data_IF_082848661559
#
_entry.id   IF_082848661559
#
_cell.length_a   1.000
_cell.length_b   1.000
_cell.length_c   1.000
_cell.angle_alpha   90.00
_cell.angle_beta   90.00
_cell.angle_gamma   90.00
#
_symmetry.space_group_name_H-M   'P 1'
#
loop_
_entity.id
_entity.type
_entity.pdbx_description
1 polymer ?
#
# COMPACT_ATOMS: atom_id res chain seq x y z
N UNK A 1 9.36 13.92 -5.57
CA UNK A 1 10.78 14.74 -6.32
C UNK A 1 11.16 15.81 -5.35
N UNK A 2 10.47 17.11 -4.71
CA UNK A 2 11.58 17.41 -3.45
C UNK A 2 12.25 16.80 -2.91
N UNK A 3 11.98 15.75 -2.26
CA UNK A 3 12.34 15.04 -1.54
C UNK A 3 13.90 14.44 -1.59
N UNK A 4 14.46 13.93 -3.01
CA UNK A 4 15.09 13.65 -3.86
C UNK A 4 16.16 14.47 -3.98
N UNK A 5 15.71 15.88 -4.43
CA UNK A 5 16.30 16.96 -4.91
C UNK A 5 17.24 17.76 -3.76
N UNK A 6 16.27 17.76 -2.78
CA UNK A 6 17.06 18.19 -1.46
C UNK A 6 18.29 17.01 -0.74
N UNK A 7 17.55 16.52 -0.40
CA UNK A 7 19.06 14.96 -0.05
C UNK A 7 19.99 15.25 -1.42
N UNK A 8 20.16 15.57 -2.44
CA UNK A 8 21.30 15.59 -3.43
C UNK A 8 22.26 16.70 -2.97
N UNK A 9 20.80 18.05 -2.96
CA UNK A 9 21.74 19.37 -2.96
C UNK A 9 22.32 19.58 -1.84
N UNK A 10 21.69 19.44 -0.06
CA UNK A 10 22.18 19.46 0.97
C UNK A 10 22.97 18.36 1.50
N UNK A 11 23.09 17.03 0.87
CA UNK A 11 23.71 16.28 1.53
C UNK A 11 25.28 16.36 1.82
N UNK A 12 25.99 17.36 0.86
CA UNK A 12 27.55 17.77 1.38
C UNK A 12 27.06 18.97 2.40
N UNK A 13 26.69 19.36 3.18
CA UNK A 13 26.16 20.44 4.38
C UNK A 13 26.01 19.18 5.51
N UNK A 14 26.04 18.31 5.81
CA UNK A 14 25.78 16.79 6.42
C UNK A 14 23.55 17.07 6.64
N UNK A 15 23.16 17.92 5.55
CA UNK A 15 21.75 17.51 5.94
C UNK A 15 21.23 15.85 5.10
N UNK A 16 20.39 15.82 5.65
CA UNK A 16 19.84 14.34 5.17
C UNK A 16 18.32 14.39 4.90
N UNK A 17 17.66 14.09 3.63
CA UNK A 17 15.91 14.24 4.19
C UNK A 17 15.33 12.94 3.24
N UNK A 18 14.23 12.59 4.22
CA UNK A 18 13.45 11.54 3.82
C UNK A 18 12.34 11.71 3.46
N UNK A 19 10.97 11.09 2.98
CA UNK A 19 9.78 11.47 3.32
C UNK A 19 9.14 9.84 3.89
N UNK A 20 7.84 10.04 4.75
CA UNK A 20 7.01 9.22 5.32
C UNK A 20 6.14 9.19 4.70
N UNK A 21 5.51 7.98 3.89
CA UNK A 21 4.45 7.78 2.85
C UNK A 21 3.02 7.27 3.86
N UNK A 22 2.57 7.62 4.71
CA UNK A 22 1.57 6.93 5.40
C UNK A 22 0.37 6.36 4.85
N UNK A 23 -0.46 5.29 4.70
CA UNK A 23 -1.60 5.24 4.83
C UNK A 23 -2.62 5.73 5.69
N UNK A 24 -3.49 4.97 5.89
CA UNK A 24 -4.48 5.15 6.94
C UNK A 24 -4.08 5.10 8.82
N UNK A 25 -4.09 6.10 8.92
CA UNK A 25 -3.91 6.44 10.58
C UNK A 25 -4.97 7.18 11.34
N UNK A 26 -6.00 6.27 11.98
CA UNK A 26 -7.43 6.85 12.43
C UNK A 26 -6.67 7.71 13.40
N UNK A 27 -6.81 9.41 13.23
CA UNK A 27 -7.20 10.20 14.12
C UNK A 27 -8.43 10.33 14.78
N UNK A 28 -8.77 11.12 15.87
CA UNK A 28 -9.88 11.57 16.51
C UNK A 28 -10.74 12.64 15.54
N UNK A 29 -11.57 12.09 15.12
CA UNK A 29 -12.32 13.84 14.60
C UNK A 29 -12.10 13.81 13.51
N UNK A 30 -11.33 13.92 13.09
CA UNK A 30 -10.45 14.00 11.50
C UNK A 30 -11.45 12.53 10.52
N UNK A 31 -10.71 11.08 11.24
CA UNK A 31 -11.64 10.16 10.59
C UNK A 31 -13.39 10.08 10.64
N UNK A 32 -13.22 10.69 12.28
CA UNK A 32 -14.85 9.99 12.29
C UNK A 32 -15.75 11.65 11.27
N UNK A 33 -15.24 12.18 10.72
CA UNK A 33 -15.76 13.17 9.99
C UNK A 33 -15.69 12.80 8.01
N UNK A 34 -14.34 11.89 8.09
CA UNK A 34 -14.25 11.52 6.39
C UNK A 34 -15.20 9.96 6.55
N UNK A 35 -15.29 9.41 7.60
CA UNK A 35 -16.04 8.31 7.77
C UNK A 35 -17.24 7.99 8.95
N UNK A 36 -18.07 9.11 8.34
CA UNK A 36 -19.29 9.14 9.62
C UNK A 36 -20.12 7.63 9.51
N UNK A 37 -19.97 6.83 8.96
CA UNK A 37 -20.65 5.73 8.71
C UNK A 37 -19.61 4.16 9.25
N UNK A 38 -19.93 3.20 9.88
CA UNK A 38 -19.09 2.44 10.26
C UNK A 38 -18.47 1.49 8.99
N UNK A 39 -19.56 1.47 8.20
CA UNK A 39 -19.59 0.29 7.01
C UNK A 39 -18.48 0.99 6.15
N UNK A 40 -18.31 2.21 5.97
CA UNK A 40 -17.52 3.21 5.10
C UNK A 40 -16.03 3.17 5.54
N UNK A 41 -16.02 3.13 7.05
CA UNK A 41 -14.68 2.70 7.92
C UNK A 41 -14.47 1.56 7.64
N UNK A 42 -15.05 0.19 7.87
CA UNK A 42 -14.95 -1.03 7.17
C UNK A 42 -14.40 -1.18 5.72
N UNK A 43 -15.05 -0.88 4.78
CA UNK A 43 -15.02 -0.68 3.89
C UNK A 43 -13.49 -0.08 3.16
N UNK A 44 -13.37 1.16 3.59
CA UNK A 44 -12.16 1.61 3.66
C UNK A 44 -10.65 1.20 3.99
N UNK A 45 -10.92 0.35 5.06
CA UNK A 45 -9.84 -0.37 5.89
C UNK A 45 -9.41 -1.75 5.27
N UNK A 46 -11.13 -2.38 4.48
CA UNK A 46 -10.92 -3.65 3.33
C UNK A 46 -10.05 -3.12 2.51
N UNK A 47 -9.33 -2.20 2.20
CA UNK A 47 -8.98 -1.39 1.37
C UNK A 47 -7.35 -2.27 1.30
N UNK A 48 -7.26 -2.34 2.48
CA UNK A 48 -5.48 -2.57 3.39
C UNK A 48 -4.93 -3.73 3.27
N UNK A 49 -4.19 -4.55 2.93
CA UNK A 49 -3.70 -5.93 3.00
C UNK A 49 -3.92 -6.01 4.33
N UNK A 50 -3.44 -5.28 5.32
CA UNK A 50 -3.16 -5.89 6.70
C UNK A 50 -4.47 -6.13 7.46
N UNK A 51 -5.67 -5.17 6.46
CA UNK A 51 -6.89 -5.35 7.35
C UNK A 51 -6.91 -4.35 8.79
N UNK A 52 -6.20 -3.63 8.87
CA UNK A 52 -6.19 -2.26 9.79
C UNK A 52 -5.30 -0.92 9.47
N UNK A 53 -6.13 0.17 9.75
CA UNK A 53 -5.19 1.27 10.19
C UNK A 53 -4.61 1.17 10.73
N UNK A 54 -3.35 1.81 10.61
CA UNK A 54 -1.71 2.13 11.23
C UNK A 54 -1.96 2.59 12.88
N UNK A 55 -1.14 2.54 14.04
CA UNK A 55 -1.20 2.93 14.93
C UNK A 55 -0.22 3.98 14.75
N UNK A 56 -0.35 5.49 15.40
CA UNK A 56 0.89 6.59 15.57
C UNK A 56 1.53 6.00 16.20
N UNK A 57 1.61 5.03 17.09
CA UNK A 57 3.21 4.55 17.91
C UNK A 57 4.09 4.02 16.59
N UNK A 58 3.54 3.18 15.79
CA UNK A 58 4.16 2.50 14.61
C UNK A 58 4.86 3.68 13.75
N UNK A 59 4.08 5.30 13.15
CA UNK A 59 4.41 6.12 12.59
C UNK A 59 5.50 6.84 13.41
N UNK A 60 5.58 6.52 14.27
CA UNK A 60 6.77 7.93 15.44
C UNK A 60 7.73 6.72 15.28
N UNK A 61 7.25 5.31 15.96
CA UNK A 61 8.45 4.27 15.41
C UNK A 61 9.64 4.70 14.51
N UNK A 62 8.90 4.25 12.96
CA UNK A 62 9.45 5.07 11.83
C UNK A 62 10.17 6.18 11.97
N UNK A 63 9.66 6.97 11.90
CA UNK A 63 9.81 8.55 12.05
C UNK A 63 11.55 8.78 13.35
N UNK A 64 10.99 7.87 14.39
CA UNK A 64 12.41 7.67 15.29
C UNK A 64 13.06 6.90 14.62
N UNK A 65 13.57 5.79 14.03
CA UNK A 65 14.38 5.22 13.02
C UNK A 65 14.91 6.23 12.04
N UNK A 66 14.64 7.02 11.35
CA UNK A 66 15.04 7.71 10.14
C UNK A 66 15.75 9.13 11.09
N UNK A 67 15.27 9.27 12.48
CA UNK A 67 16.52 9.81 12.77
C UNK A 67 17.69 10.12 13.30
N UNK A 68 17.32 8.69 13.74
CA UNK A 68 18.52 7.62 14.44
C UNK A 68 20.09 7.81 13.69
N UNK A 69 20.93 8.17 14.00
CA UNK A 69 22.23 7.89 14.32
C UNK A 69 22.69 6.58 13.54
N UNK A 70 22.38 5.12 13.73
CA UNK A 70 22.64 4.48 13.22
C UNK A 70 21.78 4.40 11.62
N UNK A 71 21.12 5.61 11.34
CA UNK A 71 20.89 5.35 10.08
C UNK A 71 20.92 6.32 9.32
N UNK A 72 22.37 7.07 9.44
CA UNK A 72 23.02 7.96 8.87
C UNK A 72 22.89 7.90 7.26
N UNK A 73 22.98 6.76 6.83
CA UNK A 73 23.53 6.45 5.46
C UNK A 73 22.31 6.25 4.32
N UNK A 74 20.79 6.66 4.93
CA UNK A 74 19.55 6.72 4.27
C UNK A 74 19.11 8.04 4.07
N UNK A 75 19.00 8.71 3.68
CA UNK A 75 19.07 10.00 2.57
C UNK A 75 18.24 9.71 1.22
N UNK A 76 17.10 10.70 0.62
CA UNK A 76 15.76 10.85 -0.23
C UNK A 76 15.53 9.66 -0.61
N UNK A 77 15.18 8.50 0.64
CA UNK A 77 14.08 7.80 0.92
C UNK A 77 12.73 8.21 0.71
N UNK A 78 11.81 6.96 -0.01
CA UNK A 78 10.03 7.65 0.57
C UNK A 78 9.86 6.53 0.89
N UNK A 79 9.50 6.64 2.06
CA UNK A 79 9.41 5.09 2.76
C UNK A 79 7.67 4.84 3.12
N UNK A 80 6.77 4.04 2.12
CA UNK A 80 5.34 3.53 3.06
C UNK A 80 5.05 3.11 3.93
N UNK A 81 4.50 3.61 5.14
CA UNK A 81 3.88 2.95 5.47
C UNK A 81 1.90 2.86 5.83
N UNK A 82 1.60 1.69 5.54
CA UNK A 82 0.19 2.29 4.66
C UNK A 82 -0.41 0.94 4.44
N UNK A 83 0.40 -0.44 5.51
CA UNK A 83 -0.28 -1.46 5.23
C UNK A 83 -0.38 -2.47 3.91
N UNK A 84 0.16 -1.85 2.61
CA UNK A 84 0.40 -2.56 1.50
C UNK A 84 -1.09 -1.94 0.84
N UNK A 85 -1.21 -0.99 0.86
CA UNK A 85 -3.09 -0.19 0.65
C UNK A 85 -2.15 0.35 -1.09
N UNK A 86 -1.17 0.84 -0.71
CA UNK A 86 -0.82 1.96 -2.29
C UNK A 86 -0.56 0.87 -3.27
N UNK A 87 0.04 -0.92 -3.02
CA UNK A 87 0.37 -2.04 -4.03
C UNK A 87 -1.05 -2.25 -4.60
N UNK A 88 -2.34 -2.59 -3.51
CA UNK A 88 -3.23 -2.96 -3.81
C UNK A 88 -4.24 -2.24 -4.51
N UNK A 89 -3.75 -0.92 -4.63
CA UNK A 89 -4.69 0.29 -5.04
C UNK A 89 -4.14 0.19 -6.87
N UNK A 90 -3.01 -0.05 -6.76
CA UNK A 90 -1.77 0.04 -8.11
C UNK A 90 -1.82 -1.29 -8.90
N UNK A 91 -2.70 -2.27 -8.53
CA UNK A 91 -2.44 -3.80 -9.33
C UNK A 91 -3.98 -3.84 -10.14
N UNK A 92 -3.81 -3.82 -11.46
CA UNK A 92 -4.93 -4.02 -12.69
C UNK A 92 -5.57 -5.32 -12.36
N UNK A 93 -5.34 -6.29 -11.25
CA UNK A 93 -6.34 -7.43 -10.55
C UNK A 93 -6.41 -7.63 -9.18
N UNK A 94 -6.14 -6.69 -8.56
CA UNK A 94 -6.40 -6.83 -7.16
C UNK A 94 -7.65 -7.11 -6.45
N UNK A 95 -8.49 -6.75 -7.16
CA UNK A 95 -9.83 -7.72 -7.15
C UNK A 95 -10.18 -9.24 -7.15
N UNK A 96 -9.04 -9.70 -7.74
CA UNK A 96 -8.90 -11.23 -7.33
C UNK A 96 -8.69 -11.64 -6.19
N UNK A 97 -8.14 -11.04 -5.14
CA UNK A 97 -8.08 -11.02 -4.18
C UNK A 97 -8.95 -11.53 -3.01
N UNK A 98 -10.31 -11.39 -3.93
CA UNK A 98 -11.72 -11.33 -3.33
C UNK A 98 -11.83 -12.29 -3.50
N UNK A 99 -12.16 -13.29 -4.33
CA UNK A 99 -12.18 -14.64 -5.03
C UNK A 99 -12.68 -15.58 -4.14
N UNK A 100 -13.34 -16.45 -3.73
CA UNK A 100 -13.30 -17.61 -3.42
C UNK A 100 -12.71 -18.53 -3.86
N UNK A 101 -12.25 -19.88 -3.52
CA UNK A 101 -11.79 -21.09 -3.52
C UNK A 101 -12.43 -21.68 -4.98
N UNK A 102 -14.23 -21.18 -4.81
CA UNK A 102 -14.69 -21.84 -5.73
C UNK A 102 -14.53 -20.77 -6.82
N UNK A 103 -14.73 -19.60 -6.70
CA UNK A 103 -14.56 -18.88 -7.99
C UNK A 103 -13.57 -19.15 -8.67
N UNK A 104 -12.12 -19.52 -7.89
CA UNK A 104 -10.84 -19.93 -8.92
C UNK A 104 -11.49 -21.23 -9.62
N UNK A 105 -11.65 -21.95 -8.84
CA UNK A 105 -12.01 -23.39 -9.92
C UNK A 105 -12.88 -23.38 -10.82
N UNK A 106 -14.21 -22.70 -10.53
CA UNK A 106 -14.95 -22.10 -11.89
C UNK A 106 -14.10 -21.13 -13.14
N UNK A 107 -13.26 -20.01 -12.79
CA UNK A 107 -12.31 -19.57 -13.66
C UNK A 107 -11.31 -20.57 -14.29
N UNK A 108 -11.05 -21.15 -13.34
CA UNK A 108 -9.71 -21.87 -14.03
C UNK A 108 -10.84 -23.15 -15.12
N UNK A 109 -11.69 -23.97 -14.60
CA UNK A 109 -12.12 -24.53 -15.61
C UNK A 109 -12.53 -23.58 -16.66
N UNK A 110 -13.46 -22.78 -16.88
CA UNK A 110 -13.60 -21.82 -18.12
C UNK A 110 -12.52 -21.12 -19.10
N UNK A 111 -11.34 -21.20 -18.46
CA UNK A 111 -10.13 -20.82 -19.20
C UNK A 111 -9.55 -21.91 -19.71
N UNK A 112 -9.78 -23.35 -19.10
CA UNK A 112 -9.66 -24.38 -20.03
C UNK A 112 -10.09 -24.67 -21.02
N UNK A 113 -11.88 -24.70 -21.00
CA UNK A 113 -12.84 -24.68 -21.96
C UNK A 113 -12.28 -23.88 -22.87
N UNK A 114 -12.13 -22.54 -23.14
CA UNK A 114 -11.89 -21.67 -24.00
C UNK A 114 -10.51 -22.14 -24.79
N UNK A 115 -9.88 -22.61 -23.77
CA UNK A 115 -8.28 -22.84 -24.77
C UNK A 115 -8.58 -23.78 -25.46
N UNK A 116 -9.28 -24.83 -25.01
CA UNK A 116 -9.51 -26.32 -25.75
C UNK A 116 -10.23 -25.91 -27.16
N UNK A 117 -11.16 -25.08 -27.14
CA UNK A 117 -12.23 -24.19 -28.47
C UNK A 117 -11.17 -23.78 -29.33
N UNK A 118 -10.35 -23.45 -28.87
CA UNK A 118 -9.58 -22.18 -29.61
C UNK A 118 -8.21 -23.02 -30.44
N UNK A 119 -7.84 -24.01 -29.64
CA UNK A 119 -6.98 -25.02 -30.47
C UNK A 119 -7.87 -25.78 -31.68
N UNK A 120 -8.88 -26.59 -31.05
CA UNK A 120 -9.62 -26.87 -32.32
C UNK A 120 -9.90 -25.91 -33.54
N UNK A 121 -10.45 -24.89 -33.21
CA UNK A 121 -10.41 -23.62 -34.47
C UNK A 121 -8.97 -23.46 -35.26
N UNK A 122 -8.07 -23.59 -34.62
CA UNK A 122 -6.72 -23.60 -35.21
C UNK A 122 -6.28 -24.43 -35.42
N UNK A 123 -6.77 -25.98 -36.02
CA UNK A 123 -6.34 -27.15 -36.66
C UNK A 123 -7.18 -27.32 -37.81
#
# INVERSE_FOLDING_TARGET
AMTQSLALEWGNRGIRLNAIAPGPFSTKGAWDRLMPNENLARNYTGTVPMGRTGEHSELANLAMFLLADQCAYINGAVIPIDGGQWLNSGGTFSWLSELSNEDWVAVSNQIKSSNEQDKTERS
#
